data_IF_729707730599
#
_entry.id   IF_729707730599
#
_cell.length_a   1.000
_cell.length_b   1.000
_cell.length_c   1.000
_cell.angle_alpha   90.00
_cell.angle_beta   90.00
_cell.angle_gamma   90.00
#
_symmetry.space_group_name_H-M   'P 1'
#
loop_
_entity.id
_entity.type
_entity.pdbx_description
1 polymer ?
#
# COMPACT_ATOMS: atom_id res chain seq x y z
N UNK A 1 20.30 -3.85 -10.53
CA UNK A 1 19.00 -4.39 -11.79
C UNK A 1 18.58 -5.35 -10.85
N UNK A 2 17.04 -5.45 -10.82
CA UNK A 2 15.81 -5.91 -10.11
C UNK A 2 15.24 -6.78 -11.74
N UNK A 3 14.80 -8.11 -11.29
CA UNK A 3 14.02 -8.92 -11.73
C UNK A 3 13.47 -8.10 -12.76
N UNK A 4 12.89 -7.28 -12.67
CA UNK A 4 11.00 -6.64 -13.05
C UNK A 4 11.91 -5.46 -13.95
N UNK A 5 12.75 -5.21 -14.13
CA UNK A 5 13.53 -4.63 -14.77
C UNK A 5 13.95 -4.56 -16.31
N UNK A 6 14.28 -6.46 -16.23
CA UNK A 6 14.36 -7.11 -17.35
C UNK A 6 12.99 -7.30 -18.25
N UNK A 7 12.06 -7.86 -17.39
CA UNK A 7 11.07 -8.14 -18.26
C UNK A 7 9.44 -6.96 -18.69
N UNK A 8 10.02 -6.00 -17.96
CA UNK A 8 9.19 -4.89 -18.22
C UNK A 8 9.56 -4.10 -19.82
N UNK A 9 10.81 -3.64 -20.22
CA UNK A 9 11.10 -3.61 -21.38
C UNK A 9 10.62 -2.03 -21.48
N UNK A 10 10.49 -1.28 -20.59
CA UNK A 10 10.04 0.03 -20.60
C UNK A 10 9.04 0.84 -19.67
N UNK A 11 10.22 1.02 -18.56
CA UNK A 11 9.19 2.21 -17.69
C UNK A 11 8.32 2.93 -18.24
N UNK A 12 6.77 3.05 -17.88
CA UNK A 12 6.09 3.96 -17.98
C UNK A 12 6.86 5.59 -18.03
N UNK A 13 6.38 6.25 -19.52
CA UNK A 13 7.23 7.66 -19.19
C UNK A 13 6.64 8.52 -18.22
N UNK A 14 7.09 8.60 -17.59
CA UNK A 14 6.91 9.44 -15.91
C UNK A 14 6.58 10.69 -16.71
N UNK A 15 5.35 11.44 -16.45
CA UNK A 15 4.92 12.54 -17.05
C UNK A 15 5.11 13.60 -16.18
N UNK A 16 5.54 14.59 -16.48
CA UNK A 16 5.58 15.95 -15.91
C UNK A 16 5.29 16.29 -14.65
N UNK A 17 4.65 15.37 -13.79
CA UNK A 17 3.69 16.16 -12.16
C UNK A 17 4.08 14.57 -11.51
N UNK A 18 5.04 14.03 -11.07
CA UNK A 18 5.18 13.19 -10.68
C UNK A 18 5.33 13.49 -9.15
N UNK A 19 4.30 13.46 -8.32
CA UNK A 19 4.93 13.90 -6.38
C UNK A 19 5.48 12.57 -6.17
N UNK A 20 6.49 13.11 -5.71
CA UNK A 20 6.92 11.71 -5.01
C UNK A 20 6.52 12.24 -3.26
N UNK A 21 5.77 11.26 -2.84
CA UNK A 21 5.36 11.37 -1.60
C UNK A 21 6.51 10.14 -0.98
N UNK A 22 6.48 10.88 0.69
CA UNK A 22 7.10 10.31 1.86
C UNK A 22 6.29 10.06 2.70
N UNK A 23 5.27 8.88 2.68
CA UNK A 23 4.32 8.66 3.74
C UNK A 23 5.01 7.87 5.06
N UNK A 24 5.94 6.69 4.67
CA UNK A 24 6.58 5.82 5.54
C UNK A 24 7.75 6.08 6.39
N UNK A 25 8.39 6.88 5.09
CA UNK A 25 9.99 7.30 5.50
C UNK A 25 10.09 9.02 6.71
N UNK A 26 8.86 9.60 6.54
CA UNK A 26 9.47 10.87 7.52
C UNK A 26 9.46 10.52 8.94
N UNK A 27 10.45 11.66 9.36
CA UNK A 27 10.40 11.67 10.84
C UNK A 27 8.63 12.32 11.46
N UNK A 28 8.58 11.62 12.32
CA UNK A 28 7.17 11.85 12.94
C UNK A 28 7.57 12.67 14.05
N UNK A 29 6.36 13.43 14.30
CA UNK A 29 6.23 14.30 15.45
C UNK A 29 5.69 14.09 16.87
N UNK A 30 5.92 14.76 17.88
CA UNK A 30 5.15 13.82 18.99
C UNK A 30 3.49 14.22 18.63
N UNK A 31 3.05 14.72 17.92
CA UNK A 31 1.38 14.84 17.84
C UNK A 31 1.38 13.07 16.91
N UNK A 32 2.06 12.94 15.84
CA UNK A 32 2.15 11.98 15.42
C UNK A 32 1.91 10.67 16.16
N UNK A 33 3.51 10.71 17.17
CA UNK A 33 3.60 9.65 17.76
C UNK A 33 2.66 9.28 19.03
N UNK A 34 1.85 10.65 19.21
CA UNK A 34 0.90 10.10 20.27
C UNK A 34 -0.36 9.54 19.23
N UNK A 35 -0.69 9.65 17.93
CA UNK A 35 -1.61 8.87 16.95
C UNK A 35 -1.68 7.68 16.98
N UNK A 36 -0.25 6.90 16.55
CA UNK A 36 0.54 6.14 16.45
C UNK A 36 0.20 4.99 17.74
N UNK A 37 0.42 5.89 18.95
CA UNK A 37 0.09 5.01 20.28
C UNK A 37 -1.80 4.83 20.04
N UNK A 38 -2.42 5.58 20.34
CA UNK A 38 -4.03 5.45 19.89
C UNK A 38 -4.36 4.64 19.43
N UNK A 39 -3.34 4.45 17.53
CA UNK A 39 -4.10 3.36 17.08
C UNK A 39 -4.19 2.40 17.48
N UNK A 40 -2.72 1.91 18.36
CA UNK A 40 -2.40 0.31 18.83
C UNK A 40 -3.46 0.19 20.05
N UNK A 41 -3.40 0.98 20.73
CA UNK A 41 -4.29 1.16 21.85
C UNK A 41 -5.89 0.90 21.50
N UNK A 42 -6.49 1.04 20.31
CA UNK A 42 -7.69 1.22 19.76
C UNK A 42 -7.87 -0.54 18.99
N UNK A 43 -6.66 -0.63 18.47
CA UNK A 43 -6.32 -2.12 18.30
C UNK A 43 -6.71 -2.72 19.16
N UNK A 44 -5.84 -2.70 20.26
CA UNK A 44 -5.72 -3.73 21.36
C UNK A 44 -7.72 -3.96 22.21
N UNK A 45 -8.57 -2.61 21.67
CA UNK A 45 -9.93 -2.83 22.27
C UNK A 45 -10.55 -3.02 21.07
N UNK A 46 -10.37 -3.82 20.19
CA UNK A 46 -11.18 -4.72 18.63
C UNK A 46 -12.03 -2.77 18.17
N UNK A 47 -11.37 -1.37 18.27
CA UNK A 47 -12.15 -0.78 17.49
C UNK A 47 -11.23 -0.58 16.17
N UNK A 48 -11.67 -1.20 15.37
CA UNK A 48 -10.43 -1.51 14.02
C UNK A 48 -10.89 -0.21 13.35
N UNK A 49 -11.83 0.55 12.88
CA UNK A 49 -12.15 1.48 12.12
C UNK A 49 -11.21 2.73 13.13
N UNK A 50 -11.85 2.72 14.13
CA UNK A 50 -11.18 3.69 14.72
C UNK A 50 -9.46 3.49 15.03
N UNK A 51 -8.54 2.40 15.16
CA UNK A 51 -7.52 2.16 14.85
C UNK A 51 -6.94 2.95 13.41
N UNK A 52 -7.68 1.91 12.14
CA UNK A 52 -7.34 2.89 11.28
C UNK A 52 -7.15 3.81 10.54
N UNK A 53 -8.20 4.64 11.22
CA UNK A 53 -8.61 6.06 11.14
C UNK A 53 -7.21 6.87 12.07
N UNK A 54 -7.09 6.48 12.90
CA UNK A 54 -5.97 6.73 14.07
C UNK A 54 -4.27 6.29 12.99
N UNK A 55 -4.40 5.65 12.81
CA UNK A 55 -2.95 4.85 11.69
C UNK A 55 -3.20 5.94 10.33
N UNK A 56 -4.01 6.20 9.74
CA UNK A 56 -4.01 6.99 8.47
C UNK A 56 -3.71 8.62 8.89
N UNK A 57 -3.81 9.22 10.06
CA UNK A 57 -3.75 10.60 10.53
C UNK A 57 -2.06 10.57 11.08
N UNK A 58 -1.76 9.59 11.99
CA UNK A 58 -0.24 9.49 12.03
C UNK A 58 0.53 9.51 10.50
N UNK A 59 -0.11 8.44 9.42
CA UNK A 59 0.63 8.85 8.34
C UNK A 59 0.82 9.88 7.82
N UNK A 60 -0.15 10.79 7.82
CA UNK A 60 -0.60 11.91 6.85
C UNK A 60 0.78 13.16 7.33
N UNK A 61 0.79 13.85 6.14
CA UNK A 61 1.20 14.77 6.39
C UNK A 61 0.54 16.24 5.34
N UNK A 62 0.05 16.86 5.88
CA UNK A 62 -0.74 18.05 4.63
C UNK A 62 -0.08 18.69 4.00
N UNK A 63 0.91 18.95 4.67
CA UNK A 63 2.32 19.67 3.34
C UNK A 63 2.64 18.87 2.50
N UNK A 64 2.66 17.76 2.59
CA UNK A 64 3.17 17.02 1.22
C UNK A 64 2.20 15.87 0.95
N UNK A 65 0.33 16.20 0.97
CA UNK A 65 -0.33 15.65 0.88
C UNK A 65 -0.56 14.24 -0.23
N UNK A 66 0.45 13.46 0.60
CA UNK A 66 1.01 11.51 0.88
C UNK A 66 -0.13 11.16 1.18
N UNK A 67 -1.05 11.03 1.99
CA UNK A 67 -1.69 10.24 1.72
C UNK A 67 -3.44 11.18 1.91
N UNK A 68 -4.79 10.18 1.37
CA UNK A 68 -6.17 10.90 1.28
C UNK A 68 -6.77 10.06 1.87
N UNK A 69 -7.73 9.99 2.43
CA UNK A 69 -8.74 9.31 2.53
C UNK A 69 -10.16 9.61 2.87
N UNK A 70 -11.62 9.06 2.55
CA UNK A 70 -12.73 9.38 2.97
C UNK A 70 -13.70 8.22 4.10
N UNK A 71 -14.14 8.46 4.34
CA UNK A 71 -15.62 7.73 4.60
C UNK A 71 -16.17 7.05 3.83
N UNK A 72 -16.62 6.26 3.73
CA UNK A 72 -17.60 5.61 2.74
C UNK A 72 -18.61 4.67 3.55
N UNK A 73 -19.77 4.36 2.89
CA UNK A 73 -20.77 3.06 3.58
C UNK A 73 -19.74 2.20 3.54
N UNK A 74 -19.76 1.77 5.23
CA UNK A 74 -19.53 0.84 5.77
C UNK A 74 -17.59 0.44 6.33
N UNK A 75 -16.41 1.67 5.60
CA UNK A 75 -15.63 1.22 5.96
C UNK A 75 -15.15 2.80 4.78
N UNK A 76 -13.66 2.68 5.13
CA UNK A 76 -12.90 3.83 3.96
C UNK A 76 -12.20 3.38 2.82
N UNK A 77 -12.25 4.45 1.58
CA UNK A 77 -11.69 4.41 0.67
C UNK A 77 -9.95 5.18 1.01
N UNK A 78 -8.76 4.87 0.85
CA UNK A 78 -7.61 5.72 0.96
C UNK A 78 -6.54 5.69 -0.17
N UNK A 79 -5.81 6.90 -0.32
CA UNK A 79 -4.71 6.43 -1.63
C UNK A 79 -3.66 7.01 -0.43
N UNK A 80 -2.23 6.62 -1.03
CA UNK A 80 -1.06 6.77 -0.29
C UNK A 80 0.19 6.63 -1.35
N UNK A 81 0.50 8.14 -1.19
CA UNK A 81 1.63 8.22 -2.20
C UNK A 81 3.33 7.90 -1.37
N UNK A 82 3.68 7.31 -1.50
CA UNK A 82 5.23 6.76 -1.65
C UNK A 82 6.14 6.41 -2.53
N UNK A 83 7.39 7.12 -3.03
CA UNK A 83 8.02 7.49 -3.88
C UNK A 83 7.35 7.87 -4.76
N UNK A 84 7.71 6.76 -6.00
CA UNK A 84 6.75 7.13 -7.15
C UNK A 84 5.12 6.32 -7.19
N UNK A 85 5.22 5.97 -6.36
CA UNK A 85 3.95 4.81 -6.18
C UNK A 85 3.05 5.20 -5.46
N UNK A 86 1.45 5.23 -6.04
CA UNK A 86 0.54 5.54 -5.87
C UNK A 86 -0.55 4.03 -5.05
N UNK A 87 -0.58 3.91 -3.84
CA UNK A 87 -1.03 2.76 -3.51
C UNK A 87 -2.58 3.11 -3.08
N UNK A 88 -3.19 2.65 -3.79
CA UNK A 88 -5.14 3.20 -3.86
C UNK A 88 -5.68 1.78 -2.46
N UNK A 89 -6.34 1.87 -1.92
CA UNK A 89 -6.66 0.67 -0.92
C UNK A 89 -8.51 0.89 -0.32
N UNK A 90 -9.23 0.12 -0.03
CA UNK A 90 -10.13 -0.05 0.63
C UNK A 90 -10.70 -1.39 2.07
N UNK A 91 -10.74 0.01 2.90
CA UNK A 91 -11.32 -0.88 3.95
C UNK A 91 -12.86 -0.98 4.15
N UNK A 92 -13.37 -2.30 3.99
CA UNK A 92 -14.85 -2.73 4.74
C UNK A 92 -14.87 -3.24 6.06
N UNK A 93 -15.89 -3.78 6.57
CA UNK A 93 -16.34 -4.37 7.43
C UNK A 93 -15.31 -5.53 7.96
N UNK A 94 -14.75 -6.14 6.84
CA UNK A 94 -13.96 -7.69 7.12
C UNK A 94 -12.86 -7.38 6.76
N UNK A 95 -12.27 -6.39 5.58
CA UNK A 95 -11.53 -6.51 4.96
C UNK A 95 -10.35 -5.68 4.99
N UNK A 96 -9.00 -5.40 4.98
CA UNK A 96 -8.65 -4.54 4.04
C UNK A 96 -7.47 -4.70 2.95
N UNK A 97 -8.18 -3.44 1.54
CA UNK A 97 -7.32 -4.02 0.69
C UNK A 97 -6.37 -3.28 -0.07
N UNK A 98 -4.92 -3.04 0.05
CA UNK A 98 -4.21 -1.51 -0.63
C UNK A 98 -3.68 -2.46 -1.79
N UNK A 99 -3.34 -1.65 -2.96
CA UNK A 99 -2.61 -2.42 -4.22
C UNK A 99 -2.00 -1.39 -4.88
N UNK A 100 -0.53 -0.96 -5.87
CA UNK A 100 -0.30 -0.56 -6.52
C UNK A 100 -0.62 -1.03 -8.00
N UNK A 101 -0.70 -0.63 -8.70
CA UNK A 101 -0.07 -0.81 -10.46
C UNK A 101 1.64 -0.39 -11.20
N UNK A 102 1.84 -1.72 -11.05
CA UNK A 102 3.87 -1.76 -11.46
C UNK A 102 4.14 -1.01 -12.92
N UNK A 103 3.02 -2.16 -13.43
CA UNK A 103 2.96 -1.98 -15.18
C UNK A 103 2.02 -2.76 -15.43
N UNK A 104 1.95 -2.02 -17.25
CA UNK A 104 0.85 -3.01 -17.80
C UNK A 104 1.55 -4.07 -18.71
N UNK A 105 1.58 -5.70 -18.85
CA UNK A 105 2.03 -6.31 -19.08
C UNK A 105 1.69 -6.57 -20.61
N UNK A 106 2.51 -6.62 -21.61
CA UNK A 106 2.14 -6.54 -23.05
C UNK A 106 2.27 -8.10 -23.40
N UNK A 107 2.29 -9.02 -23.33
CA UNK A 107 2.62 -10.54 -23.22
C UNK A 107 2.43 -10.91 -22.24
N UNK A 108 1.58 -12.33 -21.29
CA UNK A 108 1.68 -13.65 -20.50
C UNK A 108 2.65 -14.44 -20.97
N UNK A 109 3.46 -14.58 -21.21
CA UNK A 109 4.30 -16.18 -21.31
C UNK A 109 3.91 -17.10 -19.75
N UNK A 110 4.27 -18.16 -20.45
CA UNK A 110 4.43 -19.22 -18.92
C UNK A 110 5.85 -19.13 -18.27
N UNK A 111 6.41 -18.80 -18.88
CA UNK A 111 7.52 -18.36 -18.23
C UNK A 111 6.98 -17.22 -17.42
N UNK A 112 6.49 -16.05 -17.66
CA UNK A 112 7.14 -14.90 -17.14
C UNK A 112 5.96 -15.00 -15.64
N UNK A 113 4.96 -16.10 -16.31
CA UNK A 113 3.82 -16.18 -15.06
C UNK A 113 4.38 -17.31 -13.66
N UNK A 114 5.04 -18.32 -14.45
CA UNK A 114 6.11 -19.15 -13.09
C UNK A 114 7.13 -17.87 -12.27
N UNK A 115 7.70 -17.06 -12.82
CA UNK A 115 8.91 -16.24 -12.57
C UNK A 115 7.93 -14.97 -11.28
N UNK A 116 6.55 -14.56 -11.90
CA UNK A 116 5.95 -13.96 -10.30
C UNK A 116 5.93 -14.48 -9.74
N UNK A 117 4.73 -16.16 -9.84
CA UNK A 117 4.67 -16.86 -8.62
C UNK A 117 6.22 -17.01 -7.47
N UNK A 118 7.18 -17.48 -8.48
CA UNK A 118 8.49 -17.41 -7.64
C UNK A 118 8.69 -16.20 -7.05
N UNK A 119 8.28 -15.17 -7.49
CA UNK A 119 8.87 -13.82 -6.92
C UNK A 119 7.80 -13.74 -5.34
N UNK A 120 6.83 -14.11 -5.35
CA UNK A 120 6.06 -14.00 -4.27
C UNK A 120 6.14 -14.58 -3.12
N UNK A 121 7.83 -15.57 -2.75
CA UNK A 121 8.16 -16.04 -2.07
C UNK A 121 8.98 -14.77 -1.38
N UNK A 122 9.39 -14.19 -2.14
CA UNK A 122 10.25 -12.42 -1.59
C UNK A 122 9.25 -11.86 -0.65
N UNK A 123 7.82 -11.69 -0.74
CA UNK A 123 7.27 -11.31 0.13
C UNK A 123 6.68 -11.26 0.98
N UNK A 124 6.79 -10.46 2.48
CA UNK A 124 6.10 -10.87 3.54
C UNK A 124 4.69 -10.58 3.72
N UNK A 125 4.09 -9.36 3.21
CA UNK A 125 2.78 -9.05 3.80
C UNK A 125 2.42 -9.15 2.16
N UNK A 126 3.18 -8.47 1.01
CA UNK A 126 2.12 -8.51 -0.09
C UNK A 126 2.56 -10.02 -1.07
N UNK A 127 1.75 -9.44 -1.70
CA UNK A 127 1.57 -10.56 -3.33
C UNK A 127 1.77 -9.97 -4.64
N UNK A 128 2.47 -10.64 -5.70
CA UNK A 128 2.46 -10.25 -6.91
C UNK A 128 1.14 -10.76 -7.35
N UNK A 129 0.30 -9.66 -8.05
CA UNK A 129 -0.81 -10.16 -9.20
C UNK A 129 -1.11 -9.41 -10.12
N UNK A 130 -2.25 -10.33 -10.84
CA UNK A 130 -2.29 -9.35 -12.26
C UNK A 130 -3.84 -9.08 -12.26
N UNK A 131 -4.34 -7.87 -12.74
CA UNK A 131 -5.64 -7.37 -12.70
C UNK A 131 -6.22 -7.95 -14.35
N UNK A 132 -7.70 -7.66 -14.44
CA UNK A 132 -8.37 -7.86 -15.09
C UNK A 132 -7.88 -7.40 -16.84
N UNK A 133 -7.00 -5.97 -16.16
CA UNK A 133 -6.66 -5.12 -17.42
C UNK A 133 -5.08 -5.94 -17.95
N UNK A 134 -4.65 -7.12 -17.35
CA UNK A 134 -3.59 -7.57 -17.44
C UNK A 134 -1.97 -6.55 -16.54
N UNK A 135 -2.83 -5.39 -15.98
CA UNK A 135 -1.60 -5.03 -15.37
C UNK A 135 -0.61 -5.30 -14.24
N UNK A 136 0.89 -5.77 -14.08
CA UNK A 136 1.14 -6.24 -12.84
C UNK A 136 0.58 -4.96 -11.44
N UNK A 137 0.57 -5.96 -10.78
CA UNK A 137 0.07 -5.29 -9.56
C UNK A 137 0.74 -5.60 -7.97
N UNK A 138 0.95 -4.87 -7.39
CA UNK A 138 1.44 -5.62 -5.90
C UNK A 138 -0.10 -5.33 -5.11
N UNK A 139 -0.21 -6.05 -4.08
CA UNK A 139 -1.64 -6.29 -3.33
C UNK A 139 -1.03 -6.55 -2.18
N UNK A 140 -1.52 -6.32 -0.80
CA UNK A 140 -1.84 -6.22 0.27
C UNK A 140 -3.04 -6.38 0.84
N UNK A 141 -3.76 -7.77 1.62
CA UNK A 141 -5.00 -7.73 1.92
C UNK A 141 -4.96 -8.36 3.61
N UNK A 142 -5.41 -7.90 4.13
CA UNK A 142 -5.65 -8.41 5.72
C UNK A 142 -6.87 -8.71 6.04
N UNK A 143 -7.37 -9.54 7.16
CA UNK A 143 -8.75 -9.14 8.04
C UNK A 143 -8.51 -7.85 8.90
N UNK A 144 -9.58 -7.28 9.36
CA UNK A 144 -9.38 -6.40 10.38
C UNK A 144 -9.21 -6.76 11.34
N UNK A 145 -9.57 -7.59 12.17
CA UNK A 145 -8.72 -8.43 13.58
C UNK A 145 -7.58 -8.58 13.28
N UNK A 146 -6.95 -8.72 11.90
CA UNK A 146 -5.26 -8.95 11.83
C UNK A 146 -5.07 -7.85 11.64
N UNK A 147 -5.09 -6.87 11.26
CA UNK A 147 -4.71 -5.65 10.30
C UNK A 147 -4.05 -4.13 11.58
N UNK A 148 -3.51 -5.08 12.70
CA UNK A 148 -2.64 -3.70 13.24
C UNK A 148 -1.97 -3.06 12.67
N UNK A 149 -2.20 -1.75 13.11
CA UNK A 149 -1.27 -0.70 13.01
C UNK A 149 0.26 -1.01 12.11
N UNK A 150 1.26 -2.13 13.39
CA UNK A 150 2.25 -2.29 12.72
C UNK A 150 2.39 -3.39 11.23
N UNK A 151 1.31 -3.93 10.97
CA UNK A 151 0.98 -4.62 9.79
C UNK A 151 0.70 -3.97 8.80
N UNK A 152 -0.05 -2.96 8.98
CA UNK A 152 -0.43 -1.42 8.00
C UNK A 152 0.97 -1.38 7.64
N UNK A 153 1.64 -0.38 8.30
CA UNK A 153 2.91 0.22 8.29
C UNK A 153 3.49 -1.25 7.13
N UNK A 154 3.98 -1.93 7.94
CA UNK A 154 5.02 -2.72 6.98
C UNK A 154 4.53 -3.32 5.81
N UNK A 155 3.11 -3.95 5.92
CA UNK A 155 2.04 -3.98 4.34
C UNK A 155 2.15 -2.91 3.42
N UNK A 156 2.15 -1.54 3.90
CA UNK A 156 2.18 -0.35 2.94
C UNK A 156 3.60 0.09 2.16
N UNK A 157 4.46 -0.25 3.11
CA UNK A 157 5.85 -0.12 2.78
C UNK A 157 6.85 -1.21 2.13
N UNK A 158 6.20 -2.29 2.26
CA UNK A 158 6.88 -3.77 0.86
C UNK A 158 5.55 -3.29 -0.29
N UNK A 159 4.85 -2.83 -0.12
CA UNK A 159 4.37 -2.06 -1.38
C UNK A 159 5.24 -1.32 -2.46
N UNK A 160 5.63 -0.01 -1.35
CA UNK A 160 5.97 1.13 -1.89
C UNK A 160 7.71 0.47 -2.36
N UNK A 161 8.25 -0.53 -2.22
CA UNK A 161 9.67 -0.65 -2.11
C UNK A 161 9.51 -1.73 -3.17
N UNK A 162 8.88 -2.29 -3.22
CA UNK A 162 9.41 -3.76 -4.41
C UNK A 162 8.37 -3.16 -5.59
#
# INVERSE_FOLDING_TARGET
MGFLDRILGETQERGPNLCFGRATDLPKDKVQLDLWDKANESFNHEDYFQSIEQFFNYLNNPELKNLSYQKVLGGFEFSVVQGSKIIEGKVDKNWLRAEAKIAKCKSLSIGFLRKLVEANFELQYGRYSLDSQQNLCIIFESFLEEASPYKLFFGLKEIAVK
#
